data_IF_173921370924
#
_entry.id   IF_173921370924
#
_cell.length_a   1.000
_cell.length_b   1.000
_cell.length_c   1.000
_cell.angle_alpha   90.00
_cell.angle_beta   90.00
_cell.angle_gamma   90.00
#
_symmetry.space_group_name_H-M   'P 1'
#
loop_
_entity.id
_entity.type
_entity.pdbx_description
1 polymer ?
#
# COMPACT_ATOMS: atom_id res chain seq x y z
N UNK A 1 -7.50 -20.72 0.00
CA UNK A 1 -7.18 -20.91 -1.35
C UNK A 1 -8.64 -20.33 -1.69
N UNK A 2 -8.89 -19.12 -1.54
CA UNK A 2 -10.69 -19.21 -2.12
C UNK A 2 -11.03 -18.29 -2.77
N UNK A 3 -9.86 -17.42 -3.23
CA UNK A 3 -10.03 -15.93 -3.68
C UNK A 3 -9.79 -16.27 -4.84
N UNK A 4 -9.41 -17.06 -5.61
CA UNK A 4 -8.98 -17.43 -7.04
C UNK A 4 -10.12 -17.75 -8.19
N UNK A 5 -10.82 -18.73 -6.56
CA UNK A 5 -12.19 -19.60 -7.53
C UNK A 5 -13.57 -18.97 -7.52
N UNK A 6 -13.34 -17.76 -6.68
CA UNK A 6 -14.49 -16.87 -6.54
C UNK A 6 -15.18 -15.74 -6.75
N UNK A 7 -13.77 -15.14 -7.05
CA UNK A 7 -13.59 -13.24 -7.17
C UNK A 7 -14.01 -13.38 -9.00
N UNK A 8 -15.30 -12.71 -9.18
CA UNK A 8 -15.43 -12.06 -10.02
C UNK A 8 -14.92 -10.60 -10.41
N UNK A 9 -14.30 -10.50 -11.24
CA UNK A 9 -13.59 -8.94 -11.42
C UNK A 9 -14.52 -8.33 -12.61
N UNK A 10 -14.86 -7.15 -12.13
CA UNK A 10 -15.86 -6.35 -13.07
C UNK A 10 -15.43 -4.91 -13.68
N UNK A 11 -15.48 -4.77 -14.66
CA UNK A 11 -14.53 -3.24 -15.06
C UNK A 11 -14.80 -2.04 -14.30
N UNK A 12 -15.08 -2.25 -13.22
CA UNK A 12 -15.12 -0.97 -12.16
C UNK A 12 -15.17 -1.54 -10.65
N UNK A 13 -13.91 -2.61 -10.83
CA UNK A 13 -13.17 -3.17 -9.41
C UNK A 13 -11.95 -2.55 -8.74
N UNK A 14 -11.89 -1.53 -8.06
CA UNK A 14 -10.52 -0.88 -7.99
C UNK A 14 -9.53 -1.72 -6.55
N UNK A 15 -8.37 -2.12 -7.65
CA UNK A 15 -7.48 -3.52 -6.45
C UNK A 15 -6.66 -2.03 -5.81
N UNK A 16 -6.74 -2.42 -4.66
CA UNK A 16 -5.35 -2.06 -3.41
C UNK A 16 -4.91 -2.92 -3.76
N UNK A 17 -3.10 -2.55 -4.07
CA UNK A 17 -2.00 -3.60 -4.19
C UNK A 17 -1.33 -3.30 -3.15
N UNK A 18 -0.61 -3.71 -1.88
CA UNK A 18 0.65 -3.04 -1.12
C UNK A 18 1.34 -4.28 -0.67
N UNK A 19 2.82 -3.87 -0.53
CA UNK A 19 3.43 -4.94 0.61
C UNK A 19 3.24 -4.74 1.63
N UNK A 20 3.28 -5.69 2.74
CA UNK A 20 2.33 -5.68 4.53
C UNK A 20 3.55 -4.25 4.79
N UNK A 21 3.23 -3.24 5.45
CA UNK A 21 3.27 -2.39 6.07
C UNK A 21 4.37 -0.93 5.18
N UNK A 22 3.71 -1.03 3.71
CA UNK A 22 4.04 0.20 3.02
C UNK A 22 3.03 0.87 2.97
N UNK A 23 2.29 1.86 4.01
CA UNK A 23 1.34 2.49 3.75
C UNK A 23 -0.11 2.43 3.28
N UNK A 24 0.04 0.75 3.55
CA UNK A 24 -1.40 0.12 3.43
C UNK A 24 -2.84 0.87 3.86
N UNK A 25 -2.64 1.17 5.10
CA UNK A 25 -3.68 1.53 5.93
C UNK A 25 -4.28 2.96 5.51
N UNK A 26 -3.31 4.27 5.31
CA UNK A 26 -3.44 5.48 5.04
C UNK A 26 -3.98 5.33 3.71
N UNK A 27 -3.64 4.72 2.80
CA UNK A 27 -3.82 4.59 1.23
C UNK A 27 -5.11 3.71 0.97
N UNK A 28 -5.42 2.79 1.67
CA UNK A 28 -7.38 2.98 1.70
C UNK A 28 -8.22 3.94 2.14
N UNK A 29 -7.84 4.75 3.37
CA UNK A 29 -8.39 5.89 3.79
C UNK A 29 -8.50 7.08 2.68
N UNK A 30 -7.71 7.34 1.47
CA UNK A 30 -7.25 8.20 0.96
C UNK A 30 -8.49 7.65 0.19
N UNK A 31 -8.24 6.50 -0.71
CA UNK A 31 -8.55 5.65 -1.61
C UNK A 31 -10.25 5.78 -1.50
N UNK A 32 -10.55 5.51 0.08
CA UNK A 32 -12.28 5.35 -0.12
C UNK A 32 -12.54 6.61 0.31
N UNK A 33 -12.06 7.79 0.93
CA UNK A 33 -11.93 9.51 0.83
C UNK A 33 -12.67 10.20 -0.36
N UNK A 34 -11.22 9.72 -2.00
CA UNK A 34 -11.02 9.49 -2.78
C UNK A 34 -12.65 9.49 -3.57
N UNK A 35 -13.41 8.28 -3.44
CA UNK A 35 -14.32 7.31 -4.02
C UNK A 35 -15.97 7.38 -3.16
N UNK A 36 -15.70 8.08 -1.91
CA UNK A 36 -17.07 8.86 -1.61
C UNK A 36 -17.55 10.34 -2.00
N UNK A 37 -18.54 10.44 -2.38
CA UNK A 37 -18.77 12.12 -2.62
C UNK A 37 -18.57 12.98 -1.34
N UNK A 38 -18.39 13.87 -0.99
CA UNK A 38 -18.68 14.98 0.30
C UNK A 38 -19.76 15.29 0.73
N UNK A 39 -20.58 14.44 0.63
CA UNK A 39 -22.49 14.73 1.13
C UNK A 39 -22.72 13.66 2.11
N UNK A 40 -22.69 12.69 2.32
CA UNK A 40 -23.16 11.26 3.22
C UNK A 40 -22.43 11.55 4.55
N UNK A 41 -24.00 12.21 5.44
CA UNK A 41 -23.70 12.34 7.01
C UNK A 41 -22.98 10.87 7.54
N UNK A 42 -21.64 11.39 8.42
CA UNK A 42 -21.36 10.26 9.29
C UNK A 42 -19.79 9.92 8.78
N UNK A 43 -19.06 9.99 9.44
CA UNK A 43 -17.76 9.86 10.05
C UNK A 43 -17.74 8.45 10.10
N UNK A 44 -17.59 7.61 9.13
CA UNK A 44 -17.58 6.34 8.57
C UNK A 44 -16.25 5.67 8.69
N UNK A 45 -15.33 6.47 8.29
CA UNK A 45 -13.94 6.04 8.85
C UNK A 45 -13.62 6.02 10.53
N UNK A 46 -14.41 6.82 11.55
CA UNK A 46 -14.38 6.03 12.95
C UNK A 46 -15.45 4.89 12.79
N UNK A 47 -16.56 4.35 12.36
CA UNK A 47 -16.89 2.83 12.25
C UNK A 47 -17.11 1.46 11.42
N UNK A 48 -16.04 2.12 10.82
CA UNK A 48 -15.10 0.72 9.79
C UNK A 48 -14.04 0.72 10.56
N UNK A 49 -13.93 -0.08 11.47
CA UNK A 49 -12.73 -1.44 10.89
C UNK A 49 -12.94 -0.82 9.79
N UNK A 50 -10.94 -0.88 8.97
CA UNK A 50 -11.44 -0.87 7.64
C UNK A 50 -11.80 -1.43 7.27
N UNK A 51 -12.94 -1.51 5.99
CA UNK A 51 -13.54 -3.10 6.05
C UNK A 51 -12.88 -3.62 6.24
N UNK A 52 -13.45 -5.15 6.44
CA UNK A 52 -13.17 -6.33 6.08
C UNK A 52 -12.52 -6.64 4.93
N UNK A 53 -11.56 -5.79 4.07
CA UNK A 53 -10.93 -5.61 2.83
C UNK A 53 -9.91 -6.30 2.30
N UNK A 54 -9.89 -7.88 2.54
CA UNK A 54 -8.82 -8.32 2.24
C UNK A 54 -7.77 -8.27 1.07
N UNK A 55 -6.66 -8.66 1.44
CA UNK A 55 -5.45 -8.12 0.54
C UNK A 55 -4.89 -9.46 0.10
N UNK A 56 -5.13 -9.13 -1.65
CA UNK A 56 -4.17 -10.21 -2.17
C UNK A 56 -3.06 -9.92 -1.94
N UNK A 57 -2.34 -10.35 -0.95
CA UNK A 57 -0.67 -10.56 -1.22
C UNK A 57 -0.62 -12.01 -1.39
N UNK A 58 -0.74 -12.58 -3.20
CA UNK A 58 -0.09 -13.32 -3.77
C UNK A 58 0.19 -13.62 -5.41
N UNK A 59 1.36 -13.75 -5.59
CA UNK A 59 1.99 -13.91 -7.09
C UNK A 59 1.31 -13.65 -8.26
N UNK A 60 2.61 -13.10 -9.24
CA UNK A 60 2.27 -12.61 -10.53
C UNK A 60 1.71 -14.02 -11.68
N UNK A 61 0.49 -14.81 -11.34
CA UNK A 61 -0.24 -15.55 -12.50
C UNK A 61 -1.31 -14.90 -12.52
N UNK A 62 -1.96 -14.11 -11.19
CA UNK A 62 -2.99 -13.77 -11.11
C UNK A 62 -3.44 -12.22 -11.69
N UNK A 63 -1.87 -11.35 -12.04
CA UNK A 63 -1.96 -10.16 -12.27
C UNK A 63 -2.37 -9.83 -13.99
N UNK A 64 -2.04 -10.77 -14.62
CA UNK A 64 -2.23 -10.94 -16.15
C UNK A 64 -3.66 -10.92 -16.33
N UNK A 65 -4.51 -12.17 -15.82
CA UNK A 65 -5.50 -12.47 -15.39
C UNK A 65 -6.61 -11.58 -15.25
N UNK A 66 -5.87 -10.51 -13.75
CA UNK A 66 -6.80 -9.73 -13.48
C UNK A 66 -6.81 -8.20 -14.10
N UNK A 67 -5.69 -8.10 -15.27
CA UNK A 67 -5.65 -6.81 -15.74
C UNK A 67 -5.97 -7.03 -17.23
N UNK A 68 -6.17 -8.20 -17.67
CA UNK A 68 -7.01 -8.55 -19.33
C UNK A 68 -7.99 -8.16 -19.31
N UNK A 69 -9.07 -7.26 -18.34
CA UNK A 69 -10.23 -7.36 -18.65
C UNK A 69 -10.62 -5.54 -17.92
N UNK A 70 -10.10 -5.10 -17.26
CA UNK A 70 -10.71 -3.14 -17.18
C UNK A 70 -10.10 -2.43 -16.34
N UNK A 71 -10.49 -1.78 -15.90
CA UNK A 71 -10.19 -0.26 -15.17
C UNK A 71 -11.26 -0.36 -13.85
N UNK A 72 -10.50 -1.09 -12.60
CA UNK A 72 -11.85 -1.35 -12.21
C UNK A 72 -11.64 -0.19 -10.56
N UNK A 73 -13.04 -0.22 -10.27
CA UNK A 73 -13.53 0.37 -8.67
C UNK A 73 -14.49 -0.04 -7.66
N UNK A 74 -13.87 -1.14 -6.66
CA UNK A 74 -14.53 -1.61 -5.64
C UNK A 74 -13.46 -3.07 -4.80
N UNK A 75 -13.12 -2.50 -3.75
CA UNK A 75 -12.39 -3.11 -2.69
C UNK A 75 -13.23 -4.10 -2.16
N UNK A 76 -13.21 -6.04 -2.41
CA UNK A 76 -12.90 -6.39 -1.85
C UNK A 76 -12.65 -8.26 -1.67
N UNK A 77 -12.24 -8.65 -0.58
CA UNK A 77 -11.62 -10.43 -0.92
C UNK A 77 -11.93 -11.03 0.58
N UNK A 78 -11.21 -11.92 0.78
CA UNK A 78 -11.31 -12.84 1.79
C UNK A 78 -9.83 -12.95 2.83
N UNK A 79 -10.41 -12.65 4.46
CA UNK A 79 -9.63 -12.61 5.95
C UNK A 79 -8.24 -13.44 5.35
N UNK A 80 -7.56 -12.57 5.93
CA UNK A 80 -6.09 -13.05 6.44
C UNK A 80 -5.93 -14.04 6.98
N UNK A 81 -4.86 -15.31 6.85
CA UNK A 81 -4.90 -16.04 7.65
C UNK A 81 -4.53 -15.43 9.15
N UNK A 82 -4.54 -15.99 10.06
CA UNK A 82 -4.37 -16.15 11.47
C UNK A 82 -2.81 -15.65 12.10
N UNK A 83 -2.12 -14.05 12.08
CA UNK A 83 -0.81 -14.23 12.28
C UNK A 83 -0.76 -15.22 13.38
N UNK A 84 0.44 -15.61 12.94
CA UNK A 84 1.07 -16.99 13.70
C UNK A 84 1.89 -16.01 14.97
N UNK A 85 1.05 -15.63 16.04
CA UNK A 85 1.96 -15.41 17.53
C UNK A 85 3.31 -16.12 17.31
N UNK A 86 4.45 -15.13 17.12
CA UNK A 86 5.79 -15.31 17.23
C UNK A 86 5.60 -15.05 19.36
N UNK A 87 6.18 -16.12 19.75
CA UNK A 87 6.05 -15.51 21.48
C UNK A 87 7.12 -14.87 21.97
N UNK A 88 8.09 -14.55 21.28
CA UNK A 88 8.92 -13.60 21.22
C UNK A 88 9.26 -12.78 20.10
N UNK A 89 9.65 -11.50 20.03
CA UNK A 89 10.29 -10.82 18.96
C UNK A 89 11.34 -11.18 18.31
N UNK A 90 11.77 -11.92 17.21
CA UNK A 90 12.89 -12.32 16.40
C UNK A 90 13.61 -10.69 16.58
N UNK A 91 15.26 -10.86 16.87
CA UNK A 91 16.07 -9.51 16.68
C UNK A 91 16.06 -8.97 15.37
N UNK A 92 16.33 -7.87 15.66
CA UNK A 92 16.55 -6.85 14.36
C UNK A 92 17.34 -7.86 13.09
N UNK A 93 18.54 -8.03 13.55
CA UNK A 93 19.31 -8.91 12.68
C UNK A 93 18.85 -10.11 12.15
N UNK A 94 18.34 -10.76 12.66
CA UNK A 94 17.63 -11.89 12.13
C UNK A 94 16.54 -11.70 11.29
N UNK A 95 15.61 -10.64 11.46
CA UNK A 95 14.64 -9.82 10.33
C UNK A 95 14.89 -9.29 9.26
N UNK A 96 16.63 -8.94 9.55
CA UNK A 96 16.99 -8.15 8.40
C UNK A 96 17.14 -9.36 7.26
N UNK A 97 17.93 -10.55 8.00
CA UNK A 97 18.20 -11.82 6.87
C UNK A 97 17.44 -12.27 6.52
N UNK A 98 15.72 -12.50 7.20
CA UNK A 98 14.78 -13.09 6.80
C UNK A 98 14.09 -12.72 5.39
N UNK A 99 14.47 -10.94 5.76
CA UNK A 99 14.14 -10.13 4.58
C UNK A 99 14.85 -10.25 3.39
N UNK A 100 16.28 -9.92 3.38
CA UNK A 100 16.90 -9.77 2.69
C UNK A 100 17.06 -11.27 1.55
N UNK A 101 16.64 -12.53 2.25
CA UNK A 101 16.75 -13.54 1.45
C UNK A 101 15.74 -13.72 1.22
N UNK A 102 14.16 -13.18 1.81
CA UNK A 102 13.19 -13.26 1.02
C UNK A 102 12.40 -14.15 1.77
N UNK A 103 12.56 -15.01 2.74
CA UNK A 103 12.09 -16.16 3.69
C UNK A 103 11.45 -15.29 4.84
N UNK A 104 10.53 -14.37 4.29
CA UNK A 104 9.39 -14.02 5.07
C UNK A 104 8.21 -13.98 4.88
N UNK A 105 7.03 -13.31 5.69
CA UNK A 105 5.44 -13.56 5.54
C UNK A 105 5.60 -12.74 4.00
N UNK A 106 4.43 -13.09 2.61
CA UNK A 106 4.49 -12.09 1.60
C UNK A 106 6.14 -12.07 0.61
N UNK A 107 7.33 -12.30 1.32
CA UNK A 107 8.36 -11.94 0.31
C UNK A 107 8.49 -13.18 -0.64
N UNK A 108 9.58 -12.57 -1.91
CA UNK A 108 10.23 -11.96 -1.61
C UNK A 108 10.05 -9.90 -1.97
N UNK A 109 10.60 -9.20 -0.98
CA UNK A 109 10.11 -8.25 -1.65
C UNK A 109 10.53 -7.26 -2.88
N UNK A 110 11.50 -7.25 -3.47
CA UNK A 110 11.70 -6.59 -4.68
C UNK A 110 11.41 -7.64 -5.62
N UNK A 111 11.07 -8.56 -5.83
CA UNK A 111 10.45 -9.59 -6.86
C UNK A 111 9.32 -9.16 -6.65
N UNK A 112 8.14 -8.57 -5.80
CA UNK A 112 6.78 -8.07 -5.47
C UNK A 112 6.45 -6.44 -6.01
N UNK A 113 7.60 -5.60 -5.93
CA UNK A 113 7.82 -4.35 -6.14
C UNK A 113 7.89 -4.33 -7.80
N UNK A 114 8.98 -4.90 -8.10
CA UNK A 114 9.16 -5.21 -9.73
C UNK A 114 8.49 -5.26 -10.49
N UNK A 115 7.57 -6.81 -10.06
CA UNK A 115 6.11 -6.84 -10.88
C UNK A 115 5.10 -5.71 -10.84
N UNK A 116 5.01 -5.33 -10.12
CA UNK A 116 3.49 -4.20 -10.00
C UNK A 116 4.47 -2.82 -10.75
N UNK A 117 5.72 -2.73 -10.96
CA UNK A 117 6.52 -1.40 -11.16
C UNK A 117 6.61 -1.88 -12.69
N UNK A 118 6.61 -2.75 -13.19
CA UNK A 118 7.10 -3.28 -14.70
C UNK A 118 5.71 -3.28 -15.33
N UNK A 119 4.75 -2.98 -14.52
CA UNK A 119 2.89 -3.87 -14.85
C UNK A 119 2.32 -2.44 -14.87
N UNK A 120 2.90 -1.03 -13.92
CA UNK A 120 3.00 0.09 -14.60
C UNK A 120 3.26 1.05 -15.40
N UNK A 121 4.09 0.60 -15.74
CA UNK A 121 4.91 0.90 -17.37
C UNK A 121 4.31 0.43 -18.66
N UNK A 122 4.26 -1.13 -18.58
CA UNK A 122 3.29 -1.52 -19.45
C UNK A 122 2.22 -1.03 -19.61
N UNK A 123 1.17 -0.85 -18.70
CA UNK A 123 -0.60 -0.31 -19.07
C UNK A 123 -0.76 0.26 -17.76
N UNK A 124 0.24 1.81 -17.88
CA UNK A 124 -0.08 3.07 -16.98
C UNK A 124 -1.71 3.01 -17.14
N UNK A 125 -2.97 2.93 -17.80
CA UNK A 125 -4.17 3.36 -17.80
C UNK A 125 -4.33 2.39 -16.89
N UNK A 126 -3.60 0.77 -16.96
CA UNK A 126 -4.53 -0.11 -15.45
C UNK A 126 -3.88 0.10 -14.29
N UNK A 127 -2.83 0.11 -14.29
CA UNK A 127 -2.12 0.21 -13.07
C UNK A 127 -1.24 1.55 -12.40
N UNK A 128 -1.54 1.76 -11.16
CA UNK A 128 -1.10 3.19 -10.71
C UNK A 128 -0.26 2.91 -9.88
N UNK A 129 1.45 2.87 -10.31
CA UNK A 129 2.41 2.75 -8.91
C UNK A 129 2.56 4.53 -7.89
N UNK A 130 2.71 3.68 -7.28
CA UNK A 130 2.64 5.12 -5.93
C UNK A 130 3.48 4.77 -4.84
N UNK A 131 4.33 5.59 -4.51
CA UNK A 131 5.60 5.61 -3.36
C UNK A 131 4.86 5.81 -1.95
N UNK A 132 5.23 5.47 -1.03
CA UNK A 132 4.86 6.23 0.34
C UNK A 132 5.37 7.77 0.69
N UNK A 133 6.53 7.45 0.14
CA UNK A 133 7.55 8.75 0.41
C UNK A 133 7.05 9.97 -1.08
N UNK A 134 6.44 9.56 -1.84
CA UNK A 134 5.93 10.72 -2.73
C UNK A 134 4.44 11.17 -2.09
N UNK A 135 3.96 10.67 -1.85
CA UNK A 135 2.69 10.58 -1.02
C UNK A 135 3.00 11.72 -0.10
N UNK A 136 4.09 11.28 1.02
CA UNK A 136 4.58 11.98 1.96
C UNK A 136 5.52 13.51 1.64
N UNK A 137 5.87 13.82 0.52
CA UNK A 137 7.05 14.74 -0.01
C UNK A 137 5.68 15.52 -0.79
N UNK A 138 4.84 15.03 -1.50
CA UNK A 138 3.72 15.85 -1.97
C UNK A 138 2.72 15.48 -2.12
N UNK A 139 1.85 15.41 -1.19
CA UNK A 139 0.51 15.07 -0.67
C UNK A 139 -0.60 15.48 -2.24
N UNK A 140 -0.72 16.41 -2.06
CA UNK A 140 -2.14 17.38 -2.75
C UNK A 140 -1.33 16.48 -4.44
N UNK A 141 -0.20 16.59 -5.04
CA UNK A 141 0.09 15.86 -6.41
C UNK A 141 -0.56 14.65 -6.61
N UNK A 142 0.05 13.87 -5.21
CA UNK A 142 -0.58 12.63 -5.55
C UNK A 142 -1.87 12.00 -5.30
N UNK A 143 -2.48 12.84 -4.68
CA UNK A 143 -3.87 12.36 -4.02
C UNK A 143 -4.51 12.97 -5.43
N UNK A 144 -4.20 14.35 -6.21
CA UNK A 144 -4.93 14.53 -7.34
C UNK A 144 -4.64 13.19 -8.69
N UNK A 145 -3.69 12.64 -8.26
CA UNK A 145 -3.13 11.87 -9.53
C UNK A 145 -3.36 10.26 -9.56
N UNK A 146 -3.82 9.72 -8.15
CA UNK A 146 -4.66 9.11 -7.59
C UNK A 146 -6.55 9.13 -7.77
N UNK A 147 -7.13 10.13 -7.84
CA UNK A 147 -8.11 10.60 -8.18
C UNK A 147 -8.70 10.73 -9.60
N UNK A 148 -7.69 10.83 -10.57
CA UNK A 148 -7.70 11.19 -12.05
C UNK A 148 -7.63 9.78 -12.46
N UNK A 149 -6.78 8.79 -12.05
CA UNK A 149 -6.54 7.77 -12.48
C UNK A 149 -7.85 6.78 -12.11
N UNK A 150 -8.22 7.09 -10.59
CA UNK A 150 -9.65 6.19 -10.20
C UNK A 150 -10.63 6.53 -10.99
N UNK A 151 -10.53 7.61 -11.61
CA UNK A 151 -11.49 8.12 -12.47
C UNK A 151 -12.72 9.16 -11.51
N UNK A 152 -12.24 9.87 -10.56
CA UNK A 152 -13.20 10.76 -10.01
C UNK A 152 -11.55 12.05 -9.67
N UNK A 153 -11.66 13.11 -10.89
CA UNK A 153 -10.99 14.18 -10.49
C UNK A 153 -11.29 14.82 -9.28
N UNK A 154 -10.61 15.77 -8.84
CA UNK A 154 -11.24 16.59 -7.72
C UNK A 154 -11.00 18.03 -8.37
N UNK A 155 -12.01 18.47 -8.56
CA UNK A 155 -12.19 20.02 -9.59
C UNK A 155 -12.41 20.84 -8.70
N UNK A 156 -13.60 20.76 -7.38
CA UNK A 156 -13.74 21.46 -7.02
C UNK A 156 -12.58 22.47 -5.84
N UNK A 157 -12.77 23.56 -5.17
CA UNK A 157 -11.53 23.94 -4.49
C UNK A 157 -11.47 23.64 -3.44
N UNK A 158 -10.39 23.29 -2.62
CA UNK A 158 -10.39 22.80 -1.41
C UNK A 158 -10.86 21.97 -0.77
N UNK A 159 -11.45 20.37 -1.85
CA UNK A 159 -11.21 19.21 -1.74
C UNK A 159 -10.27 18.06 -1.49
N UNK A 160 -9.06 19.32 -1.88
CA UNK A 160 -7.61 17.56 -1.87
C UNK A 160 -7.17 18.01 -0.05
N UNK A 161 -7.63 19.27 -0.04
CA UNK A 161 -7.39 19.77 1.45
C UNK A 161 -8.30 18.98 2.59
N UNK A 162 -9.20 19.32 1.95
CA UNK A 162 -10.45 18.61 3.19
C UNK A 162 -10.16 17.14 2.74
N UNK A 163 -9.85 16.30 1.91
CA UNK A 163 -9.56 14.86 2.05
C UNK A 163 -8.36 14.28 2.86
N UNK A 164 -6.71 15.84 2.48
CA UNK A 164 -5.69 15.32 3.14
C UNK A 164 -6.04 15.45 4.95
N UNK A 165 -6.61 16.54 5.53
CA UNK A 165 -6.76 16.56 6.60
C UNK A 165 -7.87 15.61 7.05
N UNK A 166 -8.81 14.86 6.73
CA UNK A 166 -9.50 13.63 6.65
C UNK A 166 -8.46 12.45 7.23
N UNK A 167 -8.04 12.18 6.21
CA UNK A 167 -6.97 11.18 5.80
C UNK A 167 -5.51 11.59 6.36
N UNK A 168 -5.47 12.49 7.24
CA UNK A 168 -4.63 12.75 8.35
C UNK A 168 -3.98 12.07 9.05
N UNK A 169 -2.75 11.49 9.30
CA UNK A 169 -2.19 10.68 10.37
C UNK A 169 -2.76 10.75 11.64
N UNK A 170 -2.67 11.94 12.56
CA UNK A 170 -3.13 12.69 13.97
C UNK A 170 -4.43 11.89 13.99
N UNK A 171 -5.65 12.18 12.68
CA UNK A 171 -6.82 12.18 12.69
C UNK A 171 -7.13 10.62 13.23
N UNK A 172 -6.71 10.00 11.77
CA UNK A 172 -6.64 8.17 11.77
C UNK A 172 -6.07 7.74 12.76
N UNK A 173 -5.10 8.23 13.49
CA UNK A 173 -4.65 7.67 15.12
C UNK A 173 -5.32 7.88 16.13
N UNK A 174 -6.27 8.75 15.94
CA UNK A 174 -7.43 9.20 17.47
C UNK A 174 -8.38 8.37 17.09
N UNK A 175 -8.42 8.01 16.15
CA UNK A 175 -9.71 6.29 15.87
C UNK A 175 -9.42 4.91 16.56
N UNK A 176 -10.28 4.81 17.55
CA UNK A 176 -9.78 4.01 18.10
C UNK A 176 -9.39 2.56 17.36
N UNK A 177 -10.36 2.00 16.75
CA UNK A 177 -10.19 0.77 15.83
C UNK A 177 -8.74 0.80 15.09
N UNK A 178 -8.14 1.70 14.93
CA UNK A 178 -6.79 2.16 14.39
C UNK A 178 -5.19 2.56 15.06
N UNK A 179 -5.46 2.55 16.26
CA UNK A 179 -4.28 2.81 17.29
C UNK A 179 -3.46 2.16 16.85
N UNK A 180 -3.68 0.26 16.06
CA UNK A 180 -2.52 -0.18 16.25
C UNK A 180 -1.90 -0.99 15.23
N UNK A 181 -2.12 0.39 14.15
CA UNK A 181 -1.59 0.45 12.75
C UNK A 181 -1.19 1.55 12.67
N UNK A 182 -0.90 2.72 13.42
CA UNK A 182 -0.18 3.63 13.64
C UNK A 182 1.03 3.71 14.55
N UNK A 183 1.85 4.14 13.89
CA UNK A 183 3.33 3.95 14.98
C UNK A 183 3.73 5.42 15.02
N UNK A 184 4.89 6.08 13.94
CA UNK A 184 5.23 7.15 13.69
C UNK A 184 4.96 8.37 12.32
N UNK A 185 4.56 6.93 11.46
CA UNK A 185 4.50 7.87 10.02
C UNK A 185 5.23 8.33 9.36
N UNK A 186 6.63 8.09 9.79
CA UNK A 186 7.75 9.41 9.20
C UNK A 186 8.23 8.54 8.10
N UNK A 187 9.03 9.14 7.01
CA UNK A 187 10.31 8.40 6.40
C UNK A 187 11.19 8.46 7.02
N UNK A 188 12.28 7.32 6.89
CA UNK A 188 13.85 7.22 7.46
C UNK A 188 13.74 6.67 8.54
N UNK A 189 12.64 6.90 9.37
CA UNK A 189 12.81 6.32 10.42
C UNK A 189 13.37 4.88 11.08
N UNK A 190 13.52 4.43 9.54
CA UNK A 190 15.00 2.77 9.79
C UNK A 190 16.39 3.60 10.39
N UNK A 191 16.64 4.45 10.20
CA UNK A 191 17.69 5.59 10.68
C UNK A 191 18.22 4.98 12.28
N UNK A 192 16.98 4.68 12.69
CA UNK A 192 17.47 4.92 14.28
C UNK A 192 17.20 3.52 14.88
N UNK A 193 17.35 3.04 14.01
CA UNK A 193 17.46 0.83 14.35
C UNK A 193 18.40 0.33 13.54
N UNK A 194 18.25 0.31 12.28
CA UNK A 194 19.55 -0.39 11.77
C UNK A 194 21.19 0.10 11.87
N UNK A 195 21.81 -0.59 11.50
CA UNK A 195 23.57 -0.51 11.57
C UNK A 195 23.67 -0.29 10.59
N UNK A 196 24.97 0.47 10.18
CA UNK A 196 25.48 0.57 8.78
C UNK A 196 25.66 -0.78 8.10
N UNK A 197 25.81 -1.87 8.69
CA UNK A 197 25.89 -3.46 7.86
C UNK A 197 24.79 -3.92 8.09
N UNK A 198 23.60 -3.38 8.71
CA UNK A 198 22.63 -3.82 7.77
C UNK A 198 21.47 -3.43 6.94
N UNK A 199 22.32 -1.75 6.90
CA UNK A 199 21.68 -1.11 5.52
C UNK A 199 22.60 -1.08 4.69
N UNK A 200 23.86 -1.70 5.07
CA UNK A 200 24.78 -2.11 3.33
C UNK A 200 23.84 -3.77 3.14
N UNK A 201 23.44 -4.25 3.64
CA UNK A 201 23.29 -5.88 3.40
C UNK A 201 21.42 -5.77 2.37
N UNK A 202 21.05 -4.80 3.08
CA UNK A 202 19.70 -4.69 2.81
C UNK A 202 19.90 -3.81 1.13
N UNK A 203 20.64 -2.79 0.90
CA UNK A 203 21.27 -2.17 -0.36
C UNK A 203 21.65 -2.99 -1.40
N UNK A 204 22.55 -4.43 -0.63
CA UNK A 204 23.36 -5.33 -1.81
C UNK A 204 22.11 -6.29 -2.10
N UNK A 205 21.02 -6.40 -1.28
CA UNK A 205 20.24 -7.73 -1.78
C UNK A 205 18.81 -7.49 -2.50
N UNK A 206 18.49 -6.01 -2.24
CA UNK A 206 17.50 -5.32 -2.49
C UNK A 206 16.92 -4.04 -3.05
N UNK A 207 18.09 -3.10 -2.59
CA UNK A 207 18.25 -2.16 -3.17
C UNK A 207 18.81 -2.28 -5.00
N UNK A 208 19.77 -2.73 -4.88
CA UNK A 208 20.49 -2.86 -6.14
C UNK A 208 19.93 -3.62 -7.30
N UNK A 209 18.67 -4.16 -7.06
CA UNK A 209 17.65 -4.95 -7.94
C UNK A 209 16.69 -4.16 -8.30
N UNK A 210 16.16 -2.67 -7.19
CA UNK A 210 15.17 -1.87 -7.70
C UNK A 210 15.89 -1.12 -8.37
N UNK A 211 17.24 -0.60 -7.99
CA UNK A 211 17.69 0.37 -8.77
C UNK A 211 18.03 -0.13 -10.11
N UNK A 212 18.46 -0.78 -10.30
CA UNK A 212 18.54 -1.71 -11.76
C UNK A 212 17.01 -1.48 -12.95
N UNK A 213 15.48 -0.94 -11.94
CA UNK A 213 14.51 -0.45 -12.53
C UNK A 213 14.05 0.73 -12.92
N UNK A 214 15.17 1.43 -11.85
CA UNK A 214 15.04 3.23 -11.71
C UNK A 214 14.59 3.31 -9.88
N UNK A 215 13.94 2.01 -9.21
CA UNK A 215 13.01 2.55 -7.98
C UNK A 215 14.38 2.24 -6.95
N UNK A 216 14.40 3.67 -6.47
CA UNK A 216 15.76 3.82 -5.05
C UNK A 216 14.69 3.46 -3.63
N UNK A 217 15.29 2.80 -2.51
CA UNK A 217 14.57 2.28 -1.93
C UNK A 217 14.78 2.91 -0.69
N UNK A 218 16.04 3.31 -0.87
CA UNK A 218 16.86 4.33 0.49
C UNK A 218 17.39 5.51 -0.48
N UNK A 219 16.64 6.53 -0.35
CA UNK A 219 16.91 7.45 -0.41
C UNK A 219 17.99 8.30 0.60
N UNK A 220 18.89 8.45 0.15
CA UNK A 220 20.56 9.24 0.49
C UNK A 220 20.00 10.03 0.59
#
# INVERSE_FOLDING_TARGET
>A
MTFRSNFHARDDDVLLASFPKTGTTWLMALSHSILKKGGENGDRLATANPPSLPRPHRRGRALDQLLQRGHLRRLRASPPPPARSYKEPLPLSRAVECFCSGVHPSGPFSGSVAEYWLESQRRPEKVLFVKYEDIKSHPEREISRIAEFVGRPLKEEGEVEELLWRCSFERLKKLAANAKYFRKGQVGDWKNYLTSEMEDRIHQTVGLKLEALGLFLIHV
#
